data_IF_570551342731
#
_entry.id   IF_570551342731
#
_cell.length_a   1.000
_cell.length_b   1.000
_cell.length_c   1.000
_cell.angle_alpha   90.00
_cell.angle_beta   90.00
_cell.angle_gamma   90.00
#
_symmetry.space_group_name_H-M   'P 1'
#
loop_
_entity.id
_entity.type
_entity.pdbx_description
1 polymer ?
#
# COMPACT_ATOMS: atom_id res chain seq x y z
N UNK A 1 -16.03 3.01 49.41
CA UNK A 1 -15.45 4.20 49.85
C UNK A 1 -16.69 5.29 50.59
N UNK A 2 -18.15 5.14 50.76
CA UNK A 2 -18.63 5.41 51.07
C UNK A 2 -18.48 5.61 52.42
N UNK A 3 -18.30 4.71 53.36
CA UNK A 3 -18.18 4.43 54.94
C UNK A 3 -17.31 5.79 55.21
N UNK A 4 -15.94 5.67 54.45
CA UNK A 4 -15.42 6.44 55.43
C UNK A 4 -16.16 8.05 55.45
N UNK A 5 -16.69 8.29 54.03
CA UNK A 5 -17.51 9.87 54.27
C UNK A 5 -18.11 9.69 55.14
N UNK A 6 -18.77 9.13 55.86
CA UNK A 6 -19.91 9.28 56.54
C UNK A 6 -19.29 9.24 58.01
N UNK A 7 -18.56 8.63 58.45
CA UNK A 7 -17.92 8.84 59.11
C UNK A 7 -16.87 10.37 59.45
N UNK A 8 -16.35 10.58 58.51
CA UNK A 8 -16.04 11.89 58.52
C UNK A 8 -16.42 13.59 58.51
N UNK A 9 -18.31 12.98 58.14
CA UNK A 9 -18.80 13.73 58.28
C UNK A 9 -19.66 14.38 60.34
N UNK A 10 -19.80 12.50 60.29
CA UNK A 10 -19.94 12.17 61.81
C UNK A 10 -18.90 13.34 62.52
N UNK A 11 -18.09 12.81 62.54
CA UNK A 11 -16.88 13.24 63.33
C UNK A 11 -16.29 14.73 63.09
N UNK A 12 -16.80 15.31 61.96
CA UNK A 12 -16.58 17.09 61.53
C UNK A 12 -18.08 17.46 62.54
N UNK A 13 -18.83 16.71 62.62
CA UNK A 13 -20.79 17.44 63.11
C UNK A 13 -19.73 17.20 64.99
N UNK A 14 -19.78 16.13 65.47
CA UNK A 14 -19.24 17.02 66.44
C UNK A 14 -18.45 17.22 67.26
N UNK A 15 -17.13 17.70 66.15
CA UNK A 15 -16.35 18.73 66.75
C UNK A 15 -17.09 19.86 66.58
N UNK A 16 -17.43 20.26 65.67
CA UNK A 16 -18.18 21.88 65.53
C UNK A 16 -19.17 22.14 66.65
N UNK A 17 -20.01 20.63 67.31
CA UNK A 17 -20.87 20.77 68.14
C UNK A 17 -19.93 21.26 69.36
N UNK A 18 -18.42 20.67 69.72
CA UNK A 18 -18.08 20.86 71.01
C UNK A 18 -17.39 21.98 70.80
N UNK A 19 -17.15 22.79 69.56
CA UNK A 19 -16.40 23.94 69.25
C UNK A 19 -17.61 24.83 69.64
N UNK A 20 -18.92 25.19 69.05
CA UNK A 20 -20.23 25.74 69.50
C UNK A 20 -20.56 25.91 71.17
N UNK A 21 -20.37 24.85 71.30
CA UNK A 21 -20.33 24.53 73.16
C UNK A 21 -19.56 25.52 74.25
N UNK A 22 -18.35 25.33 73.39
CA UNK A 22 -17.01 26.06 74.17
C UNK A 22 -16.89 27.20 74.07
N UNK A 23 -17.10 27.92 72.57
CA UNK A 23 -17.76 29.36 72.32
C UNK A 23 -18.66 29.93 73.07
N UNK A 24 -19.72 28.81 73.22
CA UNK A 24 -20.82 29.50 74.11
C UNK A 24 -20.69 29.89 75.35
N UNK A 25 -19.88 29.10 75.98
CA UNK A 25 -19.54 29.38 77.43
C UNK A 25 -18.61 30.23 77.76
N UNK A 26 -18.12 30.20 77.07
CA UNK A 26 -16.55 31.33 77.06
C UNK A 26 -16.88 32.61 76.79
N UNK A 27 -17.66 33.20 75.58
CA UNK A 27 -18.85 34.37 74.94
C UNK A 27 -19.32 34.67 76.47
N UNK A 28 -19.99 33.81 77.14
CA UNK A 28 -21.09 34.75 78.13
C UNK A 28 -20.02 35.62 79.18
N UNK A 29 -18.62 35.18 79.66
CA UNK A 29 -18.06 36.02 80.55
C UNK A 29 -17.44 37.06 80.39
N UNK A 30 -17.39 37.49 79.07
CA UNK A 30 -16.41 38.40 78.59
C UNK A 30 -17.19 39.39 77.65
N UNK A 31 -17.38 40.60 77.78
CA UNK A 31 -18.28 41.47 76.51
C UNK A 31 -17.61 41.90 75.69
N UNK A 32 -16.22 41.74 76.27
CA UNK A 32 -15.02 42.32 74.38
C UNK A 32 -15.16 41.27 73.54
N UNK A 33 -15.15 40.20 73.65
CA UNK A 33 -14.88 38.73 72.64
C UNK A 33 -16.24 39.15 71.64
N UNK A 34 -17.06 39.57 71.67
CA UNK A 34 -18.30 40.37 71.04
C UNK A 34 -18.01 40.78 69.70
N UNK A 35 -17.14 41.56 70.16
CA UNK A 35 -16.69 42.92 69.26
C UNK A 35 -15.68 42.32 68.26
N UNK A 36 -14.72 41.60 68.61
CA UNK A 36 -13.71 40.78 67.81
C UNK A 36 -14.47 39.80 67.35
N UNK A 37 -14.68 39.09 67.73
CA UNK A 37 -15.89 37.98 66.71
C UNK A 37 -16.86 38.41 65.75
N UNK A 38 -17.57 39.91 65.72
CA UNK A 38 -18.46 39.71 65.14
C UNK A 38 -17.73 40.50 64.04
N UNK A 39 -16.67 41.31 64.33
CA UNK A 39 -15.76 41.59 63.39
C UNK A 39 -15.01 40.68 62.58
N UNK A 40 -14.36 39.83 63.31
CA UNK A 40 -13.80 38.76 62.43
C UNK A 40 -15.00 37.71 61.86
N UNK A 41 -16.26 37.56 62.05
CA UNK A 41 -17.20 37.06 60.97
C UNK A 41 -17.51 37.97 59.75
N UNK A 42 -17.73 39.67 60.05
CA UNK A 42 -18.19 40.13 58.81
C UNK A 42 -16.55 40.55 58.15
N UNK A 43 -15.34 40.38 58.18
CA UNK A 43 -14.44 40.50 57.70
C UNK A 43 -14.33 38.83 56.78
N UNK A 44 -14.66 37.62 57.59
CA UNK A 44 -14.72 36.18 56.97
C UNK A 44 -15.69 36.07 55.64
N UNK A 45 -17.20 37.32 56.14
CA UNK A 45 -17.93 37.20 54.68
C UNK A 45 -17.69 38.12 53.69
N UNK A 46 -16.90 39.08 53.93
CA UNK A 46 -16.33 39.76 52.53
C UNK A 46 -15.17 39.30 52.04
N UNK A 47 -13.97 38.53 52.90
CA UNK A 47 -13.62 37.20 52.30
C UNK A 47 -14.02 36.26 51.37
N UNK A 48 -14.96 35.48 51.76
CA UNK A 48 -15.47 34.94 51.04
C UNK A 48 -16.24 35.65 49.95
N UNK A 49 -17.04 36.60 49.69
CA UNK A 49 -17.78 37.34 48.64
C UNK A 49 -16.66 37.52 47.85
N UNK A 50 -15.46 38.09 48.24
CA UNK A 50 -14.52 38.09 47.08
C UNK A 50 -13.84 37.21 46.82
N UNK A 51 -13.60 36.05 47.14
CA UNK A 51 -13.79 34.63 46.56
C UNK A 51 -14.51 34.32 45.29
N UNK A 52 -16.19 34.68 46.21
CA UNK A 52 -17.10 34.38 44.98
C UNK A 52 -16.78 34.86 43.90
N UNK A 53 -16.65 36.51 44.01
CA UNK A 53 -16.72 37.32 42.69
C UNK A 53 -15.46 36.71 41.74
N UNK A 54 -14.26 36.16 42.18
CA UNK A 54 -13.34 35.76 41.60
C UNK A 54 -13.35 34.47 40.82
N UNK A 55 -14.50 33.37 41.27
CA UNK A 55 -14.86 32.18 41.07
C UNK A 55 -15.62 32.66 39.94
N UNK A 56 -16.45 33.49 39.91
CA UNK A 56 -17.41 33.83 38.92
C UNK A 56 -17.01 34.23 37.28
N UNK A 57 -15.79 35.26 38.21
CA UNK A 57 -14.77 35.94 36.75
C UNK A 57 -14.30 34.96 35.89
N UNK A 58 -13.59 33.66 36.64
CA UNK A 58 -12.50 32.62 35.79
C UNK A 58 -13.49 31.87 35.13
N UNK A 59 -15.19 31.64 36.35
CA UNK A 59 -15.76 30.73 35.24
C UNK A 59 -16.51 31.24 34.46
N UNK A 60 -16.67 32.81 34.19
CA UNK A 60 -17.17 33.37 33.04
C UNK A 60 -15.81 33.07 31.91
N UNK A 61 -14.59 33.92 32.38
CA UNK A 61 -13.77 33.38 31.09
C UNK A 61 -13.48 32.28 30.59
N UNK A 62 -13.74 31.49 31.32
CA UNK A 62 -13.31 29.59 30.78
C UNK A 62 -15.06 29.27 29.70
N UNK A 63 -16.05 29.93 29.65
CA UNK A 63 -16.93 29.61 29.28
C UNK A 63 -16.96 30.15 27.99
N UNK A 64 -16.65 31.49 27.79
CA UNK A 64 -16.42 32.11 26.63
C UNK A 64 -15.62 31.02 26.16
N UNK A 65 -14.03 30.56 26.58
CA UNK A 65 -13.63 29.77 25.68
C UNK A 65 -13.93 28.76 25.17
N UNK A 66 -14.69 28.10 25.99
CA UNK A 66 -15.49 26.73 25.99
C UNK A 66 -16.35 27.16 24.48
N UNK A 67 -16.83 28.21 24.47
CA UNK A 67 -18.10 28.86 23.20
C UNK A 67 -17.30 28.67 21.96
N UNK A 68 -16.20 29.38 22.32
CA UNK A 68 -15.35 29.46 21.10
C UNK A 68 -15.06 27.99 20.66
N UNK A 69 -14.42 27.29 21.31
CA UNK A 69 -14.07 25.93 20.75
C UNK A 69 -14.89 25.29 20.24
N UNK A 70 -15.97 25.14 20.96
CA UNK A 70 -17.38 24.47 20.21
C UNK A 70 -18.04 24.98 18.87
N UNK A 71 -17.96 26.55 19.01
CA UNK A 71 -17.83 26.97 17.22
C UNK A 71 -16.99 26.55 16.69
N UNK A 72 -15.80 26.67 16.84
CA UNK A 72 -14.53 26.22 16.18
C UNK A 72 -14.92 24.63 15.86
N UNK A 73 -14.98 23.77 16.73
CA UNK A 73 -15.64 22.56 16.50
C UNK A 73 -16.82 22.23 15.40
N UNK A 74 -17.85 23.38 15.34
CA UNK A 74 -18.86 23.05 14.74
C UNK A 74 -18.66 22.99 12.93
N UNK A 75 -17.69 24.57 13.11
CA UNK A 75 -17.24 24.97 11.50
C UNK A 75 -16.89 23.74 11.03
N UNK A 76 -15.42 23.19 11.55
CA UNK A 76 -14.61 21.87 11.67
C UNK A 76 -15.62 20.73 10.45
N UNK A 77 -16.86 20.38 11.53
CA UNK A 77 -17.45 19.60 10.93
C UNK A 77 -18.42 19.84 9.86
N UNK A 78 -18.99 21.37 9.92
CA UNK A 78 -19.60 21.88 8.76
C UNK A 78 -18.74 21.41 7.66
N UNK A 79 -17.64 21.75 7.68
CA UNK A 79 -16.49 21.90 6.49
C UNK A 79 -16.72 20.15 6.12
N UNK A 80 -16.33 19.73 7.12
CA UNK A 80 -15.81 18.11 6.35
C UNK A 80 -17.10 17.65 6.26
N UNK A 81 -18.34 18.08 6.54
CA UNK A 81 -19.62 17.67 5.74
C UNK A 81 -19.99 17.92 4.51
N UNK A 82 -19.15 19.28 3.98
CA UNK A 82 -19.30 19.85 2.61
C UNK A 82 -18.26 18.84 1.58
N UNK A 83 -17.11 18.50 2.42
CA UNK A 83 -16.42 17.73 1.64
C UNK A 83 -16.85 16.26 1.63
N UNK A 84 -17.04 16.32 2.29
CA UNK A 84 -18.03 14.56 2.40
C UNK A 84 -19.14 14.69 0.99
N UNK A 85 -19.85 15.21 0.81
CA UNK A 85 -20.85 15.85 0.02
C UNK A 85 -20.37 15.78 -1.46
N UNK A 86 -18.96 16.78 -1.67
CA UNK A 86 -18.37 17.10 -3.11
C UNK A 86 -17.91 15.57 -2.96
N UNK A 87 -17.22 14.57 -2.26
CA UNK A 87 -16.67 13.89 -2.42
C UNK A 87 -17.51 12.92 -3.10
N UNK A 88 -18.66 12.34 -2.30
CA UNK A 88 -19.87 11.28 -2.67
C UNK A 88 -20.69 11.94 -4.21
N UNK A 89 -20.23 13.22 -4.43
CA UNK A 89 -21.27 13.63 -5.88
C UNK A 89 -19.84 13.22 -6.87
N UNK A 90 -18.76 13.55 -6.64
CA UNK A 90 -17.48 12.73 -7.66
C UNK A 90 -17.56 11.41 -7.38
N UNK A 91 -17.76 10.85 -6.74
CA UNK A 91 -17.80 9.09 -6.62
C UNK A 91 -19.18 9.43 -7.72
N UNK A 92 -20.36 9.28 -7.09
CA UNK A 92 -21.60 9.42 -7.83
C UNK A 92 -21.58 9.58 -9.33
N UNK A 93 -20.41 10.15 -9.88
CA UNK A 93 -20.23 10.65 -11.70
C UNK A 93 -19.09 9.62 -11.94
N UNK A 94 -18.26 9.37 -11.29
CA UNK A 94 -17.59 8.26 -11.72
C UNK A 94 -18.14 6.89 -11.42
N UNK A 95 -19.18 6.54 -10.50
CA UNK A 95 -20.27 5.54 -11.18
C UNK A 95 -21.12 5.51 -12.04
N UNK A 96 -21.14 7.03 -12.81
CA UNK A 96 -21.88 7.29 -13.83
C UNK A 96 -21.12 6.59 -15.02
N UNK A 97 -19.98 7.11 -15.18
CA UNK A 97 -19.27 6.74 -16.37
C UNK A 97 -19.06 5.24 -16.15
N UNK A 98 -18.95 4.14 -15.56
CA UNK A 98 -18.35 3.13 -15.56
C UNK A 98 -19.17 1.96 -16.69
N UNK A 99 -20.66 2.23 -16.77
CA UNK A 99 -21.20 1.49 -17.65
C UNK A 99 -20.69 2.19 -19.43
N UNK A 100 -20.51 3.68 -19.25
CA UNK A 100 -19.83 3.75 -20.51
C UNK A 100 -18.91 3.54 -21.56
N UNK A 101 -17.45 3.53 -19.98
CA UNK A 101 -16.30 2.96 -20.67
C UNK A 101 -16.36 1.16 -20.16
N UNK A 102 -17.66 0.60 -19.51
CA UNK A 102 -17.80 -0.95 -20.25
C UNK A 102 -18.21 -1.10 -21.74
N UNK A 103 -19.06 -0.46 -21.82
CA UNK A 103 -19.42 -0.55 -23.43
C UNK A 103 -18.07 0.05 -24.41
N UNK A 104 -17.15 0.60 -24.13
CA UNK A 104 -16.00 0.70 -24.65
C UNK A 104 -15.53 -0.15 -24.92
N UNK A 105 -15.49 -0.87 -24.01
CA UNK A 105 -14.30 -2.47 -23.36
C UNK A 105 -14.85 -2.93 -24.36
N UNK A 106 -16.32 -3.57 -23.94
CA UNK A 106 -17.16 -4.38 -25.24
C UNK A 106 -17.24 -4.37 -26.51
N UNK A 107 -17.15 -3.08 -26.89
CA UNK A 107 -16.72 -3.18 -28.67
C UNK A 107 -15.59 -2.90 -28.79
N UNK A 108 -14.13 -3.00 -27.77
CA UNK A 108 -12.90 -3.33 -28.40
C UNK A 108 -13.00 -4.87 -28.41
N UNK A 109 -13.22 -5.42 -27.14
CA UNK A 109 -13.53 -6.85 -27.32
C UNK A 109 -14.17 -7.28 -28.33
N UNK A 110 -15.40 -7.06 -29.11
CA UNK A 110 -15.83 -7.65 -30.69
C UNK A 110 -15.03 -7.14 -31.38
N UNK A 111 -14.33 -6.16 -31.61
CA UNK A 111 -13.55 -5.89 -32.89
C UNK A 111 -12.32 -6.98 -32.30
N UNK A 112 -11.74 -7.44 -31.62
CA UNK A 112 -10.44 -8.28 -31.59
C UNK A 112 -11.69 -9.57 -31.60
N UNK A 113 -12.10 -9.74 -31.15
CA UNK A 113 -12.85 -11.14 -31.45
C UNK A 113 -12.82 -11.38 -32.96
N UNK A 114 -14.00 -10.00 -33.44
CA UNK A 114 -13.62 -9.77 -35.14
C UNK A 114 -12.34 -9.89 -35.97
N UNK A 115 -11.36 -9.68 -35.29
CA UNK A 115 -9.81 -9.58 -35.61
C UNK A 115 -9.38 -10.75 -36.06
N UNK A 116 -9.89 -11.86 -34.85
CA UNK A 116 -9.22 -13.01 -34.36
C UNK A 116 -9.98 -13.83 -35.43
N UNK A 117 -11.22 -13.65 -35.82
CA UNK A 117 -11.92 -14.46 -36.33
C UNK A 117 -11.41 -14.08 -37.98
N UNK A 118 -11.22 -13.21 -38.61
CA UNK A 118 -10.67 -12.36 -39.56
C UNK A 118 -9.27 -13.22 -40.20
N UNK A 119 -8.61 -13.26 -38.96
CA UNK A 119 -6.65 -13.85 -38.48
C UNK A 119 -7.01 -15.47 -38.69
N UNK A 120 -8.21 -16.42 -38.43
CA UNK A 120 -8.77 -17.64 -38.18
C UNK A 120 -9.06 -18.24 -39.42
N UNK A 121 -9.92 -17.11 -40.12
CA UNK A 121 -10.51 -17.69 -41.50
C UNK A 121 -9.62 -17.48 -42.51
N UNK A 122 -8.64 -16.73 -42.42
CA UNK A 122 -7.28 -16.32 -43.31
C UNK A 122 -6.39 -17.17 -43.35
N UNK A 123 -6.13 -17.79 -42.38
CA UNK A 123 -5.71 -19.50 -41.90
C UNK A 123 -5.66 -20.54 -42.25
N UNK A 124 -7.13 -20.87 -42.74
CA UNK A 124 -7.91 -22.22 -42.89
C UNK A 124 -6.47 -23.17 -44.13
N UNK A 125 -5.81 -23.51 -43.96
CA UNK A 125 -4.71 -24.32 -45.14
C UNK A 125 -5.86 -25.47 -45.44
N UNK A 126 -6.04 -25.11 -47.28
CA UNK A 126 -5.89 -26.10 -48.12
C UNK A 126 -5.22 -27.44 -47.33
N UNK A 127 -5.36 -28.36 -46.87
CA UNK A 127 -5.11 -29.55 -46.80
C UNK A 127 -4.46 -29.83 -48.19
N UNK A 128 -2.94 -29.49 -48.68
CA UNK A 128 -1.93 -30.74 -48.88
C UNK A 128 -0.93 -30.39 -48.27
N UNK A 129 -0.33 -31.68 -48.66
CA UNK A 129 1.05 -32.28 -48.07
C UNK A 129 2.07 -31.69 -47.00
N UNK A 130 2.77 -32.47 -45.90
CA UNK A 130 3.89 -32.26 -45.68
C UNK A 130 4.69 -32.73 -46.65
N UNK A 131 5.70 -31.05 -46.72
CA UNK A 131 6.94 -31.31 -47.00
C UNK A 131 7.93 -30.52 -46.15
N UNK A 132 9.38 -31.39 -45.75
CA UNK A 132 10.36 -30.92 -44.98
C UNK A 132 11.00 -29.86 -45.45
N UNK A 133 11.35 -28.54 -45.31
CA UNK A 133 12.54 -27.72 -45.44
C UNK A 133 12.30 -26.79 -44.42
N UNK A 134 13.73 -25.99 -44.31
CA UNK A 134 14.50 -24.96 -43.82
C UNK A 134 13.34 -23.89 -43.34
N UNK A 135 13.93 -22.96 -41.99
CA UNK A 135 12.78 -22.05 -41.63
C UNK A 135 12.82 -20.65 -42.96
N UNK A 136 11.46 -20.79 -43.08
CA UNK A 136 11.34 -19.08 -43.70
C UNK A 136 11.48 -17.72 -43.16
N UNK A 137 12.08 -16.94 -43.89
CA UNK A 137 12.90 -15.62 -43.28
C UNK A 137 11.12 -15.08 -42.55
N UNK A 138 10.03 -15.56 -42.77
CA UNK A 138 8.98 -14.66 -42.56
C UNK A 138 8.64 -15.09 -40.70
N UNK A 139 9.09 -16.13 -40.29
CA UNK A 139 8.63 -16.46 -39.02
C UNK A 139 9.35 -15.57 -38.44
N UNK A 140 10.78 -15.58 -38.47
CA UNK A 140 11.73 -14.70 -37.24
C UNK A 140 11.20 -13.71 -37.53
N UNK A 141 10.83 -12.87 -38.52
CA UNK A 141 10.33 -11.24 -38.10
C UNK A 141 9.16 -11.26 -37.26
N UNK A 142 8.13 -12.38 -37.28
CA UNK A 142 7.01 -11.75 -36.47
C UNK A 142 7.49 -12.40 -35.21
N UNK A 143 8.79 -13.68 -35.00
CA UNK A 143 9.11 -13.82 -33.77
C UNK A 143 9.98 -12.29 -32.73
N UNK A 144 10.84 -11.59 -33.94
CA UNK A 144 10.95 -10.45 -33.66
C UNK A 144 9.88 -9.41 -33.34
N UNK A 145 8.79 -9.62 -34.08
CA UNK A 145 7.90 -8.60 -33.36
C UNK A 145 7.15 -8.58 -32.46
N UNK A 146 6.59 -10.11 -32.30
CA UNK A 146 6.53 -10.19 -30.92
C UNK A 146 7.01 -10.03 -29.54
N UNK A 147 8.14 -9.99 -29.48
CA UNK A 147 9.47 -9.64 -28.57
C UNK A 147 9.27 -8.22 -28.12
N UNK A 148 9.17 -7.43 -29.26
CA UNK A 148 9.23 -6.09 -29.86
C UNK A 148 7.95 -5.66 -28.48
N UNK A 149 6.81 -6.35 -29.34
CA UNK A 149 5.46 -6.14 -27.92
C UNK A 149 5.52 -6.53 -26.47
N UNK A 150 6.56 -7.48 -26.36
CA UNK A 150 6.78 -8.03 -25.31
C UNK A 150 6.54 -7.40 -24.06
N UNK A 151 6.20 -7.58 -22.81
CA UNK A 151 6.55 -6.93 -21.83
C UNK A 151 7.79 -7.60 -21.43
N UNK A 152 8.61 -6.30 -20.60
CA UNK A 152 10.48 -6.57 -19.80
C UNK A 152 10.47 -8.30 -19.49
N UNK A 153 9.19 -8.72 -18.60
CA UNK A 153 8.70 -9.78 -17.99
C UNK A 153 8.64 -10.60 -18.50
N UNK A 154 7.94 -10.60 -19.50
CA UNK A 154 7.71 -12.01 -20.60
C UNK A 154 9.12 -12.26 -21.09
N UNK A 155 9.93 -11.19 -21.94
CA UNK A 155 11.07 -11.70 -22.23
C UNK A 155 12.25 -12.09 -20.85
N UNK A 156 12.25 -11.59 -20.01
CA UNK A 156 13.40 -11.86 -18.86
C UNK A 156 12.53 -13.81 -18.42
N UNK A 157 10.97 -14.06 -18.44
CA UNK A 157 10.43 -15.30 -18.70
C UNK A 157 10.96 -16.40 -19.09
N UNK A 158 11.25 -15.79 -21.21
CA UNK A 158 11.42 -16.21 -21.89
C UNK A 158 13.23 -17.29 -21.31
N UNK A 159 13.87 -15.71 -20.88
CA UNK A 159 15.57 -16.26 -21.03
C UNK A 159 15.05 -17.23 -19.98
N UNK A 160 14.72 -16.64 -18.47
CA UNK A 160 14.75 -18.52 -17.17
C UNK A 160 13.93 -19.29 -18.11
N UNK A 161 13.55 -19.68 -19.02
CA UNK A 161 13.04 -21.09 -19.99
C UNK A 161 14.07 -21.44 -20.24
N UNK A 162 14.70 -20.77 -21.31
CA UNK A 162 16.12 -21.27 -22.22
C UNK A 162 17.21 -21.68 -20.95
N UNK A 163 17.50 -20.89 -20.04
CA UNK A 163 18.42 -20.79 -18.99
C UNK A 163 18.32 -22.54 -18.70
N UNK A 164 17.13 -22.73 -18.27
CA UNK A 164 16.68 -23.88 -17.77
C UNK A 164 16.95 -24.84 -18.26
N UNK A 165 16.21 -24.55 -19.45
CA UNK A 165 16.55 -25.94 -20.58
C UNK A 165 18.39 -26.26 -20.81
N UNK A 166 19.26 -24.88 -21.01
CA UNK A 166 20.25 -24.99 -21.26
C UNK A 166 21.33 -25.65 -20.44
N UNK A 167 20.83 -25.09 -19.14
CA UNK A 167 21.62 -25.91 -17.97
C UNK A 167 21.70 -27.51 -17.14
N UNK A 168 19.92 -28.20 -17.71
CA UNK A 168 19.35 -29.02 -17.16
C UNK A 168 18.87 -28.66 -15.82
N UNK A 169 18.67 -27.24 -15.15
CA UNK A 169 18.65 -26.95 -13.93
C UNK A 169 17.09 -26.74 -13.37
N UNK A 170 16.56 -27.13 -12.60
CA UNK A 170 15.11 -26.69 -11.70
C UNK A 170 15.26 -25.57 -10.76
N UNK A 171 14.71 -24.38 -11.93
CA UNK A 171 14.32 -23.37 -11.80
C UNK A 171 13.09 -23.04 -10.55
N UNK A 172 13.46 -22.45 -9.33
CA UNK A 172 12.16 -22.04 -8.49
C UNK A 172 11.70 -20.37 -9.28
N UNK A 173 11.01 -20.59 -9.86
CA UNK A 173 10.24 -19.20 -10.22
C UNK A 173 9.61 -18.44 -9.36
N UNK A 174 9.56 -18.90 -8.10
CA UNK A 174 8.96 -17.71 -6.74
C UNK A 174 10.03 -16.97 -6.57
N UNK A 175 11.52 -17.11 -6.74
CA UNK A 175 12.38 -16.71 -5.99
C UNK A 175 13.78 -16.48 -6.80
N UNK A 176 12.85 -15.95 -8.39
CA UNK A 176 14.12 -15.65 -9.63
C UNK A 176 14.75 -13.91 -9.28
N UNK A 177 13.53 -13.29 -9.02
CA UNK A 177 14.03 -11.71 -8.87
C UNK A 177 13.76 -11.58 -7.40
N UNK A 178 14.41 -10.40 -6.48
CA UNK A 178 13.79 -9.85 -5.71
C UNK A 178 12.37 -9.43 -4.99
N UNK A 179 11.63 -9.24 -6.11
CA UNK A 179 10.56 -8.55 -6.02
C UNK A 179 9.45 -9.56 -6.30
N UNK A 180 8.27 -9.96 -5.00
CA UNK A 180 7.66 -11.27 -5.20
C UNK A 180 6.18 -10.87 -6.20
N UNK A 181 6.05 -9.61 -6.44
CA UNK A 181 5.16 -9.38 -7.28
C UNK A 181 5.79 -9.66 -9.02
N UNK A 182 7.01 -9.42 -8.67
CA UNK A 182 7.48 -9.66 -10.29
C UNK A 182 7.35 -11.41 -10.56
N UNK A 183 7.69 -12.05 -9.53
CA UNK A 183 7.86 -13.62 -9.66
C UNK A 183 6.72 -14.47 -9.71
N UNK A 184 5.39 -13.40 -9.32
CA UNK A 184 4.36 -13.88 -10.09
C UNK A 184 3.84 -13.36 -11.24
N UNK A 185 4.38 -12.34 -11.92
CA UNK A 185 4.50 -11.89 -12.85
C UNK A 185 4.91 -13.03 -14.17
N UNK A 186 5.96 -13.58 -13.68
CA UNK A 186 6.83 -13.81 -14.42
C UNK A 186 6.35 -16.03 -14.46
N UNK A 187 5.29 -16.19 -13.69
CA UNK A 187 4.81 -17.00 -13.26
C UNK A 187 3.99 -17.50 -14.46
N UNK A 188 3.01 -16.03 -14.11
CA UNK A 188 1.91 -16.20 -14.64
C UNK A 188 2.55 -16.11 -16.45
N UNK A 189 3.29 -15.30 -17.02
CA UNK A 189 4.05 -15.54 -18.15
C UNK A 189 4.63 -16.91 -18.66
N UNK A 190 5.13 -17.64 -17.64
CA UNK A 190 5.44 -19.39 -17.80
C UNK A 190 4.51 -20.10 -18.50
N UNK A 191 3.21 -19.45 -17.87
CA UNK A 191 1.88 -20.51 -17.75
C UNK A 191 1.70 -20.03 -18.88
N UNK A 192 1.24 -18.93 -20.07
CA UNK A 192 0.87 -18.72 -20.46
C UNK A 192 1.69 -19.02 -21.70
N UNK A 193 3.33 -19.34 -21.99
CA UNK A 193 4.10 -20.22 -22.67
C UNK A 193 3.87 -21.54 -22.89
N UNK A 194 3.21 -22.44 -21.89
CA UNK A 194 2.89 -23.45 -22.30
C UNK A 194 1.27 -23.77 -22.24
N UNK A 195 0.73 -22.93 -22.03
CA UNK A 195 -0.69 -22.99 -22.92
C UNK A 195 -0.61 -22.60 -24.12
N UNK A 196 0.18 -22.28 -24.89
CA UNK A 196 1.05 -21.96 -26.05
C UNK A 196 1.50 -23.65 -26.75
N UNK A 197 1.58 -24.11 -26.33
CA UNK A 197 2.56 -25.44 -26.16
C UNK A 197 4.02 -24.63 -26.65
N UNK A 198 4.54 -23.56 -26.59
CA UNK A 198 5.72 -23.45 -27.06
C UNK A 198 7.14 -24.10 -26.07
N UNK A 199 6.90 -24.26 -24.58
CA UNK A 199 7.17 -25.08 -23.74
C UNK A 199 6.55 -26.10 -22.65
N UNK A 200 6.96 -26.95 -22.63
CA UNK A 200 7.13 -27.99 -21.62
C UNK A 200 7.43 -27.96 -20.39
N UNK A 201 7.44 -28.42 -19.41
CA UNK A 201 7.88 -28.27 -18.06
C UNK A 201 7.44 -29.56 -16.90
N UNK A 202 7.98 -30.14 -16.61
CA UNK A 202 7.85 -30.60 -14.92
C UNK A 202 7.94 -29.86 -13.43
N UNK A 203 6.77 -29.84 -12.76
CA UNK A 203 6.58 -29.08 -11.88
C UNK A 203 7.14 -29.85 -10.46
N UNK A 204 7.82 -29.55 -9.62
CA UNK A 204 7.96 -29.78 -8.66
C UNK A 204 7.85 -29.12 -7.74
N UNK A 205 6.86 -28.56 -6.99
CA UNK A 205 6.31 -27.69 -5.91
C UNK A 205 6.32 -26.19 -6.39
N UNK A 206 7.71 -25.18 -6.17
CA UNK A 206 8.00 -23.91 -6.56
C UNK A 206 8.68 -24.30 -7.48
N UNK A 207 9.65 -25.07 -7.89
CA UNK A 207 10.08 -25.50 -8.72
C UNK A 207 9.82 -25.80 -10.02
N UNK A 208 10.50 -25.27 -11.54
CA UNK A 208 9.88 -25.53 -12.99
C UNK A 208 11.40 -26.66 -13.69
N UNK A 209 11.00 -27.78 -14.27
CA UNK A 209 12.34 -28.31 -14.73
C UNK A 209 11.33 -28.05 -16.45
N UNK A 210 12.56 -27.72 -17.36
CA UNK A 210 12.19 -27.25 -18.04
C UNK A 210 12.49 -28.51 -19.07
N UNK A 211 11.59 -29.12 -19.71
CA UNK A 211 11.24 -30.48 -20.20
C UNK A 211 12.40 -30.52 -22.01
N UNK A 212 11.11 -29.64 -22.23
CA UNK A 212 11.16 -29.02 -24.11
C UNK A 212 10.91 -28.07 -24.50
N UNK A 213 11.54 -27.08 -25.26
CA UNK A 213 11.03 -26.01 -26.20
C UNK A 213 10.91 -26.66 -27.33
N UNK A 214 9.24 -25.93 -28.07
CA UNK A 214 9.03 -26.71 -28.99
C UNK A 214 10.03 -25.65 -30.36
N UNK A 215 10.32 -26.39 -31.50
CA UNK A 215 11.25 -26.16 -32.31
C UNK A 215 10.76 -24.89 -33.05
N UNK A 216 9.06 -24.66 -33.31
CA UNK A 216 8.65 -23.91 -34.31
C UNK A 216 8.32 -22.20 -33.89
N UNK A 217 7.82 -22.01 -32.54
CA UNK A 217 8.00 -20.78 -32.27
C UNK A 217 8.96 -20.57 -31.18
N UNK A 218 9.21 -22.02 -30.05
CA UNK A 218 9.91 -21.40 -29.28
C UNK A 218 11.72 -20.98 -29.69
N UNK A 219 12.26 -22.07 -30.34
CA UNK A 219 13.41 -21.86 -31.33
C UNK A 219 13.53 -20.33 -31.99
N UNK A 220 12.87 -20.10 -32.57
CA UNK A 220 12.80 -18.27 -32.88
C UNK A 220 12.78 -17.49 -31.98
N UNK A 221 12.27 -17.36 -30.77
CA UNK A 221 12.07 -16.37 -29.68
C UNK A 221 13.39 -16.29 -29.38
N UNK A 222 14.28 -18.08 -29.21
CA UNK A 222 15.58 -18.02 -29.01
C UNK A 222 16.31 -17.16 -29.35
N UNK A 223 16.50 -17.43 -30.90
CA UNK A 223 17.15 -16.95 -31.64
C UNK A 223 17.60 -14.98 -31.77
N UNK A 224 16.02 -14.97 -31.58
CA UNK A 224 15.37 -13.11 -31.53
C UNK A 224 16.11 -12.79 -30.10
N UNK A 225 15.75 -13.66 -29.10
CA UNK A 225 16.04 -13.03 -27.91
C UNK A 225 17.62 -13.03 -27.87
N UNK A 226 18.56 -14.10 -28.15
CA UNK A 226 20.01 -13.68 -28.12
C UNK A 226 20.27 -12.27 -29.08
N UNK A 227 20.24 -12.47 -29.88
CA UNK A 227 19.99 -11.11 -30.94
C UNK A 227 19.48 -9.64 -30.24
N UNK A 228 18.64 -9.50 -29.02
CA UNK A 228 18.18 -8.80 -28.65
C UNK A 228 19.17 -8.26 -27.34
N UNK A 229 19.35 -9.31 -26.74
CA UNK A 229 20.34 -8.96 -25.29
C UNK A 229 21.64 -8.45 -26.40
N UNK A 230 22.65 -9.26 -27.03
CA UNK A 230 23.51 -8.40 -27.86
C UNK A 230 23.43 -7.03 -28.37
N UNK A 231 22.58 -7.33 -28.98
CA UNK A 231 22.08 -5.59 -29.30
C UNK A 231 22.06 -4.66 -27.79
N UNK A 232 21.32 -4.89 -26.96
CA UNK A 232 21.34 -4.00 -25.76
C UNK A 232 22.08 -3.78 -25.22
N UNK A 233 23.31 -5.30 -25.24
CA UNK A 233 25.06 -5.29 -24.52
C UNK A 233 25.49 -3.99 -25.25
N UNK A 234 25.99 -3.74 -26.44
CA UNK A 234 26.64 -2.90 -27.00
C UNK A 234 25.63 -1.32 -27.33
N UNK A 235 24.55 -1.40 -26.97
CA UNK A 235 23.75 0.05 -26.27
C UNK A 235 23.71 0.62 -25.29
N UNK A 236 23.93 -0.34 -24.20
CA UNK A 236 23.94 0.31 -22.97
C UNK A 236 22.62 1.20 -22.03
N UNK A 237 21.61 0.45 -23.23
CA UNK A 237 20.34 1.44 -22.67
C UNK A 237 19.45 0.82 -22.19
N UNK A 238 19.72 -0.20 -21.35
CA UNK A 238 18.51 -1.56 -20.83
C UNK A 238 18.87 -2.02 -19.41
N UNK A 239 19.35 -1.22 -18.30
CA UNK A 239 20.04 -1.53 -16.70
C UNK A 239 18.96 -2.73 -16.30
N UNK A 240 17.30 -2.60 -16.72
CA UNK A 240 16.61 -3.51 -16.59
C UNK A 240 16.69 -4.73 -16.87
N UNK A 241 16.93 -5.02 -17.83
CA UNK A 241 16.92 -6.60 -18.90
C UNK A 241 18.98 -6.67 -18.33
N UNK A 242 19.76 -6.04 -18.12
CA UNK A 242 20.88 -6.26 -17.49
C UNK A 242 21.10 -6.60 -16.12
N UNK A 243 20.51 -6.02 -15.25
CA UNK A 243 19.74 -6.64 -14.13
C UNK A 243 19.26 -7.57 -14.08
N UNK A 244 18.12 -8.03 -14.20
CA UNK A 244 17.37 -9.01 -14.84
C UNK A 244 18.25 -10.31 -14.84
N UNK A 245 18.96 -10.28 -16.18
CA UNK A 245 19.59 -11.31 -16.50
C UNK A 245 20.99 -11.38 -15.50
N UNK A 246 21.73 -10.85 -15.16
CA UNK A 246 22.57 -11.26 -13.74
C UNK A 246 21.95 -11.77 -12.80
N UNK A 247 20.59 -11.35 -12.47
CA UNK A 247 19.89 -11.74 -11.13
C UNK A 247 19.09 -13.51 -11.29
N UNK A 248 18.99 -13.56 -12.41
CA UNK A 248 18.72 -15.18 -13.09
C UNK A 248 19.91 -15.70 -12.93
N UNK A 249 20.83 -15.24 -13.41
CA UNK A 249 22.53 -16.15 -13.86
C UNK A 249 23.05 -16.30 -12.75
N UNK A 250 22.88 -15.21 -11.41
CA UNK A 250 22.92 -15.76 -10.00
C UNK A 250 21.93 -16.69 -9.45
N UNK A 251 20.44 -16.13 -9.51
CA UNK A 251 19.80 -17.99 -9.14
C UNK A 251 20.05 -18.93 -9.67
N UNK A 252 20.57 -19.06 -11.16
CA UNK A 252 20.59 -20.47 -11.61
C UNK A 252 22.24 -20.61 -11.57
N UNK A 253 23.09 -20.07 -10.56
CA UNK A 253 24.25 -20.61 -10.10
C UNK A 253 25.72 -19.84 -10.96
N UNK A 254 25.65 -19.49 -11.73
CA UNK A 254 26.09 -19.17 -12.92
C UNK A 254 27.22 -17.91 -13.18
N UNK A 255 27.25 -17.44 -12.12
CA UNK A 255 27.83 -15.76 -11.83
C UNK A 255 29.60 -16.52 -11.64
N UNK A 256 30.29 -15.62 -12.52
CA UNK A 256 31.42 -15.17 -12.64
C UNK A 256 31.78 -13.92 -11.24
N UNK A 257 32.90 -13.99 -10.58
CA UNK A 257 32.72 -12.89 -9.52
C UNK A 257 32.56 -11.16 -9.65
N UNK A 258 31.93 -10.67 -9.86
CA UNK A 258 31.60 -9.50 -9.27
C UNK A 258 32.66 -8.32 -10.37
N UNK A 259 32.25 -7.18 -10.50
CA UNK A 259 32.66 -6.12 -10.86
C UNK A 259 32.67 -4.78 -10.32
N UNK A 260 33.96 -4.93 -9.82
CA UNK A 260 34.94 -3.80 -8.63
C UNK A 260 33.39 -2.41 -8.74
N UNK A 261 33.20 -2.04 -6.59
CA UNK A 261 32.63 -0.83 -6.64
C UNK A 261 33.47 0.35 -7.01
N UNK A 262 33.00 1.36 -8.12
CA UNK A 262 33.77 2.47 -8.65
C UNK A 262 34.00 3.20 -7.11
N UNK A 263 35.33 3.60 -6.77
CA UNK A 263 36.03 4.12 -5.74
C UNK A 263 35.22 6.12 -6.01
N UNK A 264 34.54 6.51 -5.04
CA UNK A 264 34.06 8.20 -5.16
C UNK A 264 35.32 8.97 -4.72
N UNK A 265 35.28 9.60 -5.85
CA UNK A 265 35.99 11.04 -5.64
C UNK A 265 35.92 11.60 -4.92
N UNK A 266 36.14 11.77 -3.36
CA UNK A 266 36.64 12.53 -2.54
C UNK A 266 37.50 13.68 -2.60
N UNK A 267 37.05 14.98 -3.08
CA UNK A 267 37.65 16.05 -3.10
C UNK A 267 38.04 16.38 -1.61
N UNK A 268 39.18 16.46 -1.31
CA UNK A 268 39.83 17.40 0.04
C UNK A 268 40.96 17.61 -0.20
#
# INVERSE_FOLDING_TARGET
>A
MRIKRVHLFYWLGICVTIIITLLSNDLSKKDDIYNVLSFALTFSSLILAIIAIIQTLVANNSSAAVLTAIQGAADQTHSASNQIRFTANELRKQVQEIPSRLDEISGKVDRTHSAIDAFATSRLPKEDEADKTAPDGDQLEDAKKYLRRCTVGGVVAWYAINKSLELDVEVDIFSLLDDEKLNNYLAGCIAIYRAHNAVEYDKKGSKIKVTKINHDFGGQLYVALSATFDAAEKKGDTKLLTISKGQIDRSLGLSTPREVPDDEETDE
#
